data_IF_882153944407
#
_entry.id   IF_882153944407
#
_cell.length_a   1.000
_cell.length_b   1.000
_cell.length_c   1.000
_cell.angle_alpha   90.00
_cell.angle_beta   90.00
_cell.angle_gamma   90.00
#
_symmetry.space_group_name_H-M   'P 1'
#
loop_
_entity.id
_entity.type
_entity.pdbx_description
1 polymer ?
#
# COMPACT_ATOMS: atom_id res chain seq x y z
N UNK A 1 9.80 10.25 14.60
CA UNK A 1 9.69 9.40 16.05
C UNK A 1 7.87 8.94 16.32
N UNK A 2 7.06 9.87 16.29
CA UNK A 2 6.15 8.95 17.08
C UNK A 2 4.87 8.26 16.09
N UNK A 3 5.12 8.30 14.68
CA UNK A 3 4.80 7.28 13.66
C UNK A 3 5.40 5.58 13.72
N UNK A 4 6.87 5.52 13.72
CA UNK A 4 7.39 4.61 13.67
C UNK A 4 7.13 3.75 14.86
N UNK A 5 6.88 4.39 16.29
CA UNK A 5 6.27 3.04 17.31
C UNK A 5 4.89 2.42 17.32
N UNK A 6 4.10 3.41 16.53
CA UNK A 6 2.96 2.60 15.98
C UNK A 6 2.95 1.41 15.11
N UNK A 7 3.76 1.73 13.82
CA UNK A 7 4.36 0.40 13.00
C UNK A 7 4.88 -0.61 13.61
N UNK A 8 5.47 -0.49 14.68
CA UNK A 8 6.41 -1.74 15.65
C UNK A 8 5.58 -2.84 16.23
N UNK A 9 4.01 -1.96 16.89
CA UNK A 9 3.19 -2.75 17.34
C UNK A 9 2.00 -3.49 16.19
N UNK A 10 2.10 -2.53 15.73
CA UNK A 10 0.98 -3.01 14.14
C UNK A 10 1.10 -4.62 13.49
N UNK A 11 2.76 -4.32 12.68
CA UNK A 11 3.62 -5.51 12.35
C UNK A 11 3.29 -7.02 13.13
N UNK A 12 3.34 -7.08 14.57
CA UNK A 12 3.27 -8.13 15.21
C UNK A 12 1.92 -8.76 14.93
N UNK A 13 0.89 -7.86 15.24
CA UNK A 13 -0.67 -8.08 15.17
C UNK A 13 -0.73 -8.53 14.24
N UNK A 14 -0.44 -7.97 12.89
CA UNK A 14 -0.45 -8.28 11.49
C UNK A 14 0.19 -10.00 11.38
N UNK A 15 0.86 -9.84 11.38
CA UNK A 15 1.70 -11.56 11.62
C UNK A 15 0.93 -12.37 12.36
N UNK A 16 0.67 -12.53 13.44
CA UNK A 16 -0.56 -12.89 14.40
C UNK A 16 -1.60 -13.58 13.66
N UNK A 17 -2.81 -12.38 13.01
CA UNK A 17 -4.05 -12.77 12.49
C UNK A 17 -3.51 -13.23 11.25
N UNK A 18 -2.77 -13.17 10.22
CA UNK A 18 -2.12 -13.70 9.23
C UNK A 18 -1.72 -15.42 9.22
N UNK A 19 -0.98 -15.35 10.41
CA UNK A 19 -0.67 -17.02 10.71
C UNK A 19 -1.88 -17.51 11.22
N UNK A 20 -2.52 -17.38 11.79
CA UNK A 20 -3.74 -17.65 12.23
C UNK A 20 -4.84 -17.68 11.08
N UNK A 21 -4.99 -16.59 10.28
CA UNK A 21 -5.69 -17.32 9.11
C UNK A 21 -5.41 -18.55 8.27
N UNK A 22 -4.00 -18.33 8.30
CA UNK A 22 -3.56 -19.76 7.45
C UNK A 22 -3.34 -21.03 7.95
N UNK A 23 -3.46 -20.79 9.50
CA UNK A 23 -3.52 -22.34 9.96
C UNK A 23 -4.78 -22.30 10.37
N UNK A 24 -6.18 -21.44 10.80
CA UNK A 24 -7.45 -22.14 11.41
C UNK A 24 -8.13 -22.15 10.13
N UNK A 25 -7.59 -21.49 8.77
CA UNK A 25 -8.57 -21.59 7.58
C UNK A 25 -9.98 -20.51 7.69
N UNK A 26 -9.94 -19.64 8.65
CA UNK A 26 -10.99 -18.85 9.03
C UNK A 26 -10.80 -17.85 8.74
N UNK A 27 -12.29 -17.40 7.25
CA UNK A 27 -12.32 -16.08 6.72
C UNK A 27 -12.28 -14.93 8.04
N UNK A 28 -12.82 -14.88 8.91
CA UNK A 28 -13.03 -13.76 9.07
C UNK A 28 -11.69 -13.16 10.15
N UNK A 29 -10.47 -14.08 10.46
CA UNK A 29 -8.94 -13.17 10.26
C UNK A 29 -8.83 -12.55 8.98
N UNK A 30 -8.88 -12.97 7.77
CA UNK A 30 -8.51 -12.24 6.64
C UNK A 30 -9.19 -11.11 6.24
N UNK A 31 -10.56 -11.10 6.79
CA UNK A 31 -11.14 -9.75 7.05
C UNK A 31 -10.43 -9.17 7.85
N UNK A 32 -9.97 -9.18 9.06
CA UNK A 32 -9.45 -8.23 10.40
C UNK A 32 -8.12 -7.77 9.94
N UNK A 33 -7.25 -8.52 8.78
CA UNK A 33 -6.14 -8.28 8.68
C UNK A 33 -6.07 -7.07 7.38
N UNK A 34 -7.44 -6.81 6.36
CA UNK A 34 -7.56 -5.57 5.88
C UNK A 34 -7.53 -4.27 6.82
N UNK A 35 -8.26 -4.18 7.66
CA UNK A 35 -8.17 -2.84 7.95
C UNK A 35 -6.93 -2.19 8.68
N UNK A 36 -6.09 -3.15 8.85
CA UNK A 36 -4.72 -2.97 9.60
C UNK A 36 -3.52 -2.32 8.40
N UNK A 37 -3.84 -3.20 7.67
CA UNK A 37 -3.18 -3.23 6.51
C UNK A 37 -3.36 -1.40 5.67
N UNK A 38 -4.61 -0.99 5.70
CA UNK A 38 -4.99 0.20 5.26
C UNK A 38 -3.98 1.27 6.21
N UNK A 39 -4.06 1.31 7.80
CA UNK A 39 -3.92 1.58 8.80
C UNK A 39 -2.29 1.82 8.69
N UNK A 40 -1.59 0.64 8.04
CA UNK A 40 -0.19 1.01 7.97
C UNK A 40 0.15 1.95 6.72
N UNK A 41 -0.64 2.06 5.94
CA UNK A 41 -0.51 2.59 4.66
C UNK A 41 -0.54 4.32 4.80
N UNK A 42 -1.45 4.10 5.56
CA UNK A 42 -1.94 5.36 6.58
C UNK A 42 -0.53 6.26 7.04
N UNK A 43 -0.42 5.47 8.39
CA UNK A 43 0.81 5.88 8.78
C UNK A 43 2.03 6.09 7.78
N UNK A 44 2.74 5.36 7.15
CA UNK A 44 3.38 5.31 6.41
C UNK A 44 2.90 6.43 5.48
N UNK A 45 2.18 7.05 4.81
CA UNK A 45 2.26 8.13 4.18
C UNK A 45 1.92 9.40 4.87
N UNK A 46 1.78 9.58 6.38
CA UNK A 46 2.11 10.61 7.78
C UNK A 46 3.49 10.86 7.29
N UNK A 47 4.40 9.36 7.34
CA UNK A 47 5.63 9.15 8.16
C UNK A 47 6.54 9.73 6.88
N UNK A 48 5.88 9.65 5.26
CA UNK A 48 6.83 10.11 3.96
C UNK A 48 6.49 11.26 4.10
N UNK A 49 5.28 12.10 4.33
CA UNK A 49 4.74 13.57 3.81
C UNK A 49 5.41 14.27 5.02
N UNK A 50 5.62 13.97 6.26
CA UNK A 50 6.72 14.52 7.00
C UNK A 50 8.11 14.89 6.77
N UNK A 51 9.01 13.83 5.84
CA UNK A 51 10.36 13.37 5.53
C UNK A 51 10.02 14.61 4.43
N UNK A 52 9.16 14.81 3.26
CA UNK A 52 9.22 15.82 2.23
C UNK A 52 9.96 17.13 2.69
N UNK A 53 10.67 17.72 2.24
CA UNK A 53 11.34 19.32 2.41
C UNK A 53 10.38 20.01 1.59
N UNK A 54 9.78 19.56 0.06
CA UNK A 54 9.18 20.34 -0.59
C UNK A 54 7.53 19.86 -0.19
N UNK A 55 6.70 20.82 0.45
CA UNK A 55 4.95 20.54 0.51
C UNK A 55 4.46 21.31 -0.63
N UNK A 56 3.94 21.22 -1.92
CA UNK A 56 3.71 21.77 -2.92
C UNK A 56 2.13 21.12 -2.65
N UNK A 57 1.38 21.46 -2.99
CA UNK A 57 -0.76 21.05 -3.17
C UNK A 57 -0.32 19.64 -4.52
N UNK A 58 0.30 20.00 -4.98
CA UNK A 58 1.04 19.40 -6.52
C UNK A 58 1.56 17.72 -6.04
N UNK A 59 2.87 17.92 -5.01
CA UNK A 59 3.61 16.87 -4.81
C UNK A 59 2.83 15.81 -3.43
N UNK A 60 2.03 16.50 -2.70
CA UNK A 60 1.15 15.95 -1.78
C UNK A 60 -0.15 14.99 -2.43
N UNK A 61 -0.59 15.60 -3.69
CA UNK A 61 -1.61 14.68 -3.80
C UNK A 61 -0.94 13.67 -4.80
N UNK A 62 0.08 13.74 -5.45
CA UNK A 62 1.01 12.42 -5.98
C UNK A 62 0.98 11.63 -4.85
N UNK A 63 1.57 12.30 -4.03
CA UNK A 63 2.22 11.42 -2.61
C UNK A 63 0.80 10.74 -1.72
N UNK A 64 -0.40 11.12 -1.84
CA UNK A 64 -1.67 10.57 -1.57
C UNK A 64 -1.93 9.34 -2.71
N UNK A 65 -1.90 9.93 -3.95
CA UNK A 65 -2.47 8.82 -4.88
C UNK A 65 -1.46 7.65 -5.24
N UNK A 66 -0.18 7.63 -4.78
CA UNK A 66 0.88 6.44 -4.77
C UNK A 66 0.77 5.60 -3.51
N UNK A 67 0.80 6.27 -2.95
CA UNK A 67 0.43 5.35 -1.18
C UNK A 67 -1.55 4.65 -1.64
N UNK A 68 -2.27 5.10 -1.96
CA UNK A 68 -3.56 4.71 -2.19
C UNK A 68 -3.65 3.73 -3.29
N UNK A 69 -2.74 3.76 -4.59
CA UNK A 69 -2.62 3.02 -5.00
C UNK A 69 -1.89 1.62 -4.67
N UNK A 70 -0.69 1.86 -4.05
CA UNK A 70 0.09 0.35 -3.77
C UNK A 70 -0.73 0.17 -2.71
N UNK A 71 -1.26 0.65 -1.85
CA UNK A 71 -2.12 -0.08 -0.85
C UNK A 71 -3.40 -1.05 -1.58
N UNK A 72 -3.84 -0.26 -2.75
CA UNK A 72 -5.18 -1.51 -3.17
C UNK A 72 -4.21 -2.35 -4.06
N UNK A 73 -3.11 -2.64 -4.84
CA UNK A 73 -2.55 -3.53 -5.77
C UNK A 73 -2.27 -4.60 -4.66
N UNK A 74 -1.56 -4.46 -3.64
CA UNK A 74 -1.36 -4.86 -2.15
C UNK A 74 -2.09 -5.69 -1.76
N UNK A 75 -3.27 -5.03 -1.63
CA UNK A 75 -4.66 -5.98 -1.04
C UNK A 75 -5.27 -6.80 -1.78
N UNK A 76 -5.36 -6.18 -3.07
CA UNK A 76 -5.86 -6.86 -4.06
C UNK A 76 -5.20 -8.45 -4.13
N UNK A 77 -3.95 -8.15 -4.74
CA UNK A 77 -3.21 -9.52 -4.88
C UNK A 77 -3.21 -10.30 -3.90
N UNK A 78 -3.12 -10.04 -2.04
CA UNK A 78 -3.35 -10.48 -0.84
C UNK A 78 -4.63 -10.87 -0.92
N UNK A 79 -5.74 -10.33 -0.90
CA UNK A 79 -7.55 -11.00 -1.48
C UNK A 79 -6.71 -12.47 -2.34
N UNK A 80 -6.35 -11.92 -3.60
CA UNK A 80 -6.68 -13.12 -4.60
C UNK A 80 -6.20 -14.15 -4.14
N UNK A 81 -4.98 -14.18 -4.03
CA UNK A 81 -4.33 -15.26 -3.12
C UNK A 81 -4.99 -15.93 -1.88
N UNK A 82 -5.54 -15.45 -1.29
CA UNK A 82 -6.26 -16.10 0.09
C UNK A 82 -7.61 -16.55 -0.51
N UNK A 83 -8.34 -15.98 -1.85
CA UNK A 83 -9.37 -16.73 -2.14
C UNK A 83 -9.45 -18.30 -2.48
N UNK A 84 -7.74 -18.63 -3.28
CA UNK A 84 -7.44 -19.49 -3.85
C UNK A 84 -7.37 -20.99 -2.30
N UNK A 85 -6.98 -20.47 -1.63
CA UNK A 85 -7.04 -20.91 0.01
C UNK A 85 -8.38 -21.54 0.48
N UNK A 86 -9.62 -20.77 0.14
CA UNK A 86 -11.01 -20.91 0.57
C UNK A 86 -11.73 -21.65 -0.34
N UNK A 87 -11.63 -21.67 -1.34
CA UNK A 87 -13.16 -22.12 -2.59
C UNK A 87 -12.33 -22.84 -3.58
N UNK A 88 -12.87 -23.83 -3.66
CA UNK A 88 -12.84 -25.23 -5.13
C UNK A 88 -13.40 -24.86 -6.29
N UNK A 89 -14.10 -23.39 -6.27
CA UNK A 89 -14.79 -22.73 -7.64
C UNK A 89 -13.30 -22.35 -8.05
N UNK A 90 -13.13 -23.13 -9.64
CA UNK A 90 -13.29 -22.35 -10.72
C UNK A 90 -12.18 -21.07 -10.66
N UNK A 91 -11.17 -21.38 -10.17
CA UNK A 91 -10.71 -20.00 -9.54
C UNK A 91 -9.23 -19.44 -10.13
N UNK A 92 -8.85 -19.58 -11.41
CA UNK A 92 -8.01 -19.50 -12.57
C UNK A 92 -8.60 -18.21 -12.59
N UNK A 93 -9.14 -17.93 -13.68
CA UNK A 93 -9.79 -17.05 -14.61
C UNK A 93 -10.10 -15.37 -13.32
N UNK A 94 -10.57 -15.45 -12.80
CA UNK A 94 -10.75 -14.51 -11.81
C UNK A 94 -9.40 -14.17 -11.09
N UNK A 95 -8.40 -15.01 -10.91
CA UNK A 95 -7.64 -14.78 -9.96
C UNK A 95 -6.08 -14.21 -11.15
N UNK A 96 -6.07 -14.62 -12.07
CA UNK A 96 -5.39 -13.84 -13.36
C UNK A 96 -5.85 -12.81 -13.53
N UNK A 97 -7.38 -12.07 -13.52
CA UNK A 97 -8.00 -11.31 -13.63
C UNK A 97 -7.58 -10.05 -12.61
N UNK A 98 -7.76 -10.46 -11.70
CA UNK A 98 -7.35 -9.47 -10.16
C UNK A 98 -5.91 -9.34 -10.09
N UNK A 99 -4.90 -10.43 -10.68
CA UNK A 99 -3.34 -10.44 -11.16
C UNK A 99 -3.22 -9.09 -12.04
N UNK A 100 -3.85 -8.88 -12.84
CA UNK A 100 -3.46 -8.00 -13.55
C UNK A 100 -4.12 -6.61 -13.76
N UNK A 101 -5.10 -6.59 -13.04
CA UNK A 101 -5.35 -5.11 -12.35
C UNK A 101 -4.56 -5.08 -11.12
N UNK A 102 -4.08 -5.65 -10.07
CA UNK A 102 -2.71 -5.74 -9.14
C UNK A 102 -1.49 -5.24 -9.93
N UNK A 103 -1.26 -5.69 -10.99
CA UNK A 103 0.04 -5.11 -11.70
C UNK A 103 -0.02 -3.87 -12.45
N UNK A 104 -1.33 -3.37 -13.47
CA UNK A 104 -1.77 -2.43 -13.55
C UNK A 104 -1.47 -1.30 -12.50
N UNK A 105 -1.81 -1.36 -11.36
CA UNK A 105 -1.93 -0.54 -10.18
C UNK A 105 -0.30 -0.03 -9.56
N UNK A 106 0.32 -1.04 -9.79
CA UNK A 106 1.86 -1.14 -9.25
C UNK A 106 2.11 -0.41 -10.34
N UNK A 107 2.36 -0.74 -11.83
CA UNK A 107 3.45 0.26 -12.95
C UNK A 107 2.20 1.90 -12.92
N UNK A 108 1.31 2.10 -12.79
CA UNK A 108 0.65 3.79 -12.20
C UNK A 108 1.32 3.64 -10.78
N UNK A 109 2.07 3.10 -9.92
CA UNK A 109 2.18 3.72 -8.40
C UNK A 109 3.51 3.83 -8.96
N UNK A 110 4.43 3.29 -9.82
CA UNK A 110 5.97 3.67 -10.41
C UNK A 110 5.83 4.95 -11.34
N UNK A 111 5.00 4.93 -11.87
CA UNK A 111 5.12 6.57 -12.85
C UNK A 111 4.86 7.51 -11.86
N UNK A 112 3.96 7.53 -10.71
CA UNK A 112 3.29 8.41 -9.96
C UNK A 112 4.60 8.77 -9.39
N UNK A 113 5.19 8.47 -8.62
CA UNK A 113 6.58 7.82 -8.05
C UNK A 113 7.63 8.79 -8.69
N UNK A 114 8.08 8.17 -10.15
CA UNK A 114 8.98 8.96 -11.01
C UNK A 114 8.40 10.32 -11.35
N UNK A 115 7.75 10.76 -11.79
CA UNK A 115 6.61 11.95 -11.96
C UNK A 115 7.06 12.74 -10.25
N UNK A 116 6.50 12.68 -9.23
CA UNK A 116 6.56 12.88 -8.00
C UNK A 116 8.23 13.16 -7.99
N UNK A 117 9.29 12.44 -7.59
CA UNK A 117 10.43 12.75 -7.78
C UNK A 117 11.34 13.92 -8.82
N UNK A 118 11.02 13.69 -10.01
CA UNK A 118 10.88 15.18 -10.93
C UNK A 118 10.49 16.08 -10.38
N UNK A 119 9.03 16.17 -9.84
CA UNK A 119 8.70 17.54 -9.62
C UNK A 119 9.71 18.14 -8.33
N UNK A 120 9.97 17.62 -7.18
CA UNK A 120 10.68 17.43 -6.21
C UNK A 120 11.71 18.16 -6.35
N UNK A 121 12.68 17.53 -7.29
CA UNK A 121 13.89 17.85 -8.15
C UNK A 121 13.68 19.55 -8.90
N UNK A 122 13.08 19.67 -9.51
CA UNK A 122 12.36 21.08 -10.57
C UNK A 122 12.62 21.65 -9.55
N UNK A 123 11.74 21.50 -7.91
CA UNK A 123 11.40 22.44 -7.09
C UNK A 123 12.30 23.33 -6.16
N UNK A 124 13.29 22.33 -5.45
CA UNK A 124 14.37 21.92 -5.38
C UNK A 124 15.41 22.66 -5.99
N UNK A 125 16.00 23.11 -7.62
CA UNK A 125 16.71 23.73 -8.23
C UNK A 125 16.27 24.81 -8.36
N UNK A 126 14.83 25.19 -8.47
CA UNK A 126 14.43 26.48 -8.67
C UNK A 126 14.50 27.22 -7.30
N UNK A 127 14.45 26.40 -5.71
CA UNK A 127 14.53 27.05 -4.71
C UNK A 127 15.94 27.35 -4.16
N UNK A 128 16.96 26.56 -5.01
CA UNK A 128 18.42 26.97 -5.34
C UNK A 128 18.94 28.02 -5.78
N UNK A 129 18.21 28.15 -7.02
CA UNK A 129 18.67 29.26 -7.83
C UNK A 129 18.30 30.81 -7.78
N UNK A 130 17.45 31.02 -6.10
CA UNK A 130 17.11 31.89 -5.08
C UNK A 130 18.26 32.53 -4.48
#
# INVERSE_FOLDING_TARGET
MKYNKYLIITFPILIILVSTFFYAKNIIYFYLTIPICVYVSFVRYYQEKNKLLIKTNKVLNLLKYEFTMYTVAVLTMYSTSSFGFISEIKSVEYTYIAFIISAILLLLYAVIYIKRTLLIRQELRKNNSK
#
